data_IF_100971285374
#
_entry.id   IF_100971285374
#
_cell.length_a   1.000
_cell.length_b   1.000
_cell.length_c   1.000
_cell.angle_alpha   90.00
_cell.angle_beta   90.00
_cell.angle_gamma   90.00
#
_symmetry.space_group_name_H-M   'P 1'
#
loop_
_entity.id
_entity.type
_entity.pdbx_description
1 polymer ?
#
# COMPACT_ATOMS: atom_id res chain seq x y z
N UNK A 1 23.21 -36.71 42.21
CA UNK A 1 22.77 -36.30 40.74
C UNK A 1 20.62 -36.12 40.62
N UNK A 2 20.79 -35.03 41.47
CA UNK A 2 19.20 -35.03 41.04
C UNK A 2 18.59 -33.99 41.08
N UNK A 3 19.66 -32.58 40.74
CA UNK A 3 19.15 -31.10 40.41
C UNK A 3 18.70 -30.82 38.81
N UNK A 4 19.26 -31.90 38.10
CA UNK A 4 19.35 -31.67 36.99
C UNK A 4 17.90 -31.47 36.18
N UNK A 5 16.86 -32.82 36.72
CA UNK A 5 15.20 -32.92 36.50
C UNK A 5 14.83 -31.81 36.62
N UNK A 6 14.60 -30.89 37.43
CA UNK A 6 14.14 -29.81 38.12
C UNK A 6 14.25 -28.66 36.69
N UNK A 7 15.14 -28.42 36.56
CA UNK A 7 15.82 -27.63 35.60
C UNK A 7 15.20 -28.05 34.27
N UNK A 8 15.40 -28.95 34.06
CA UNK A 8 14.99 -29.22 32.62
C UNK A 8 13.41 -29.22 32.53
N UNK A 9 12.72 -29.17 32.85
CA UNK A 9 11.22 -28.99 33.49
C UNK A 9 11.00 -27.99 33.54
N UNK A 10 11.93 -26.80 34.23
CA UNK A 10 11.48 -25.65 34.50
C UNK A 10 11.63 -24.81 33.12
N UNK A 11 12.77 -25.02 32.05
CA UNK A 11 13.30 -24.78 30.83
C UNK A 11 12.12 -25.37 29.79
N UNK A 12 11.94 -26.30 29.81
CA UNK A 12 10.61 -27.02 28.85
C UNK A 12 9.06 -25.82 29.39
N UNK A 13 8.84 -26.09 30.73
CA UNK A 13 7.90 -24.73 31.16
C UNK A 13 7.70 -23.64 30.61
N UNK A 14 8.84 -22.77 30.70
CA UNK A 14 9.12 -21.81 30.01
C UNK A 14 9.05 -21.57 28.36
N UNK A 15 9.75 -22.68 28.00
CA UNK A 15 9.60 -22.91 26.31
C UNK A 15 7.81 -22.92 25.87
N UNK A 16 7.03 -23.70 26.91
CA UNK A 16 5.62 -23.59 26.16
C UNK A 16 5.15 -22.29 26.71
N UNK A 17 5.32 -21.54 27.70
CA UNK A 17 4.87 -20.07 28.04
C UNK A 17 5.30 -19.00 27.20
N UNK A 18 5.90 -19.49 25.94
CA UNK A 18 6.54 -18.26 25.01
C UNK A 18 5.36 -18.41 23.54
N UNK A 19 4.25 -18.77 24.12
CA UNK A 19 2.95 -18.88 22.55
C UNK A 19 2.36 -17.55 22.69
N UNK A 20 2.13 -17.16 21.37
CA UNK A 20 1.59 -16.08 20.73
C UNK A 20 2.39 -14.55 21.37
N UNK A 21 3.57 -14.24 19.88
CA UNK A 21 3.82 -12.94 19.35
C UNK A 21 2.77 -12.28 18.61
N UNK A 22 1.59 -12.56 18.88
CA UNK A 22 0.81 -11.47 17.59
C UNK A 22 1.60 -10.49 17.24
N UNK A 23 1.84 -10.26 16.29
CA UNK A 23 2.40 -9.19 15.67
C UNK A 23 1.03 -7.81 15.43
N UNK A 24 1.01 -7.27 16.76
CA UNK A 24 -0.70 -6.54 16.85
C UNK A 24 0.11 -5.70 15.85
N UNK A 25 -0.01 -5.47 14.56
CA UNK A 25 0.44 -4.15 13.58
C UNK A 25 -0.88 -3.56 13.26
N UNK A 26 -1.42 -2.51 14.69
CA UNK A 26 -2.51 -2.01 14.46
C UNK A 26 -2.61 -1.09 13.56
N UNK A 27 -2.58 -0.65 12.24
CA UNK A 27 -2.60 0.01 11.07
C UNK A 27 -3.93 1.04 11.40
N UNK A 28 -3.43 2.25 11.47
CA UNK A 28 -4.82 3.45 11.70
C UNK A 28 -5.67 3.11 10.06
N UNK A 29 -7.11 2.92 10.43
CA UNK A 29 -7.61 3.19 9.25
C UNK A 29 -7.20 4.36 8.92
N UNK A 30 -7.25 4.24 7.10
CA UNK A 30 -7.19 5.53 6.37
C UNK A 30 -8.10 5.55 5.62
N UNK A 31 -8.24 6.75 5.02
CA UNK A 31 -9.28 7.29 4.52
C UNK A 31 -8.38 8.16 3.30
N UNK A 32 -9.28 7.50 1.92
CA UNK A 32 -8.73 8.90 0.55
C UNK A 32 -8.79 10.12 0.61
N UNK A 33 -7.88 10.87 0.11
CA UNK A 33 -8.23 12.64 0.37
C UNK A 33 -9.29 12.83 -0.20
N UNK A 34 -10.44 13.56 -0.09
CA UNK A 34 -11.37 14.88 -1.32
C UNK A 34 -10.33 15.05 -2.12
N UNK A 35 -10.71 14.73 -3.41
CA UNK A 35 -10.28 15.59 -4.43
C UNK A 35 -10.05 16.66 -4.63
N UNK A 36 -8.80 16.92 -3.80
CA UNK A 36 -8.09 18.62 -3.55
C UNK A 36 -8.49 19.17 -5.32
N UNK A 37 -8.50 20.74 -5.27
CA UNK A 37 -8.46 21.19 -6.06
C UNK A 37 -6.62 21.36 -6.97
N UNK A 38 -6.07 20.62 -7.10
CA UNK A 38 -5.07 20.32 -7.82
C UNK A 38 -4.60 20.87 -9.11
N UNK A 39 -3.55 20.98 -9.63
CA UNK A 39 -3.89 21.18 -11.15
C UNK A 39 -4.37 20.27 -12.22
N UNK A 40 -4.39 19.18 -11.76
CA UNK A 40 -4.73 17.75 -11.98
C UNK A 40 -6.43 18.16 -12.11
N UNK A 41 -6.69 17.47 -11.06
CA UNK A 41 -8.07 18.18 -10.62
C UNK A 41 -8.93 19.09 -11.53
N UNK A 42 -8.60 19.76 -11.55
CA UNK A 42 -8.90 21.54 -12.38
C UNK A 42 -9.06 20.73 -13.54
N UNK A 43 -7.57 20.60 -14.24
CA UNK A 43 -7.73 19.79 -15.68
C UNK A 43 -8.68 19.01 -15.77
N UNK A 44 -9.14 18.26 -15.07
CA UNK A 44 -10.10 16.81 -15.42
C UNK A 44 -11.25 17.89 -15.12
N UNK A 45 -11.61 18.49 -14.08
CA UNK A 45 -12.86 18.69 -13.78
C UNK A 45 -13.00 20.19 -15.41
N UNK A 46 -11.89 21.05 -15.95
CA UNK A 46 -12.30 21.21 -16.78
C UNK A 46 -12.73 20.79 -18.06
N UNK A 47 -12.12 19.37 -18.32
CA UNK A 47 -13.06 17.97 -19.51
C UNK A 47 -13.90 17.78 -19.42
N UNK A 48 -14.42 18.16 -18.37
CA UNK A 48 -16.19 17.03 -17.56
C UNK A 48 -17.29 18.15 -17.39
N UNK A 49 -16.91 19.08 -17.44
CA UNK A 49 -17.99 20.69 -17.49
C UNK A 49 -18.99 20.52 -18.88
N UNK A 50 -18.44 20.40 -19.83
CA UNK A 50 -19.28 20.19 -20.88
C UNK A 50 -20.70 19.00 -20.90
N UNK A 51 -19.78 18.03 -19.87
CA UNK A 51 -20.78 16.70 -19.77
C UNK A 51 -21.76 16.64 -18.60
N UNK A 52 -21.90 17.82 -17.71
CA UNK A 52 -22.97 18.40 -16.88
C UNK A 52 -23.24 17.57 -16.01
N UNK A 53 -22.00 17.14 -15.29
CA UNK A 53 -21.83 16.14 -13.97
C UNK A 53 -22.04 14.70 -14.70
N UNK A 54 -22.10 13.96 -15.89
CA UNK A 54 -21.89 12.95 -16.02
C UNK A 54 -20.23 12.32 -15.96
N UNK A 55 -20.08 11.14 -15.22
CA UNK A 55 -18.35 10.29 -15.23
C UNK A 55 -18.12 9.77 -16.18
N UNK A 56 -16.69 9.82 -16.76
CA UNK A 56 -16.44 9.18 -17.90
C UNK A 56 -14.87 8.33 -17.79
N UNK A 57 -14.72 7.51 -18.45
CA UNK A 57 -13.65 6.74 -18.36
C UNK A 57 -13.03 6.95 -19.83
N UNK A 58 -11.23 6.61 -19.80
CA UNK A 58 -10.51 6.90 -20.89
C UNK A 58 -9.82 5.24 -21.05
N UNK A 59 -10.07 4.59 -21.98
CA UNK A 59 -9.32 3.59 -21.98
C UNK A 59 -8.43 3.85 -22.77
N UNK A 60 -7.30 2.82 -22.01
CA UNK A 60 -5.95 2.84 -22.40
C UNK A 60 -5.55 0.92 -22.82
N UNK A 61 -5.73 0.89 -23.66
CA UNK A 61 -5.95 -0.43 -24.86
C UNK A 61 -4.02 -0.80 -24.20
N UNK A 62 -3.44 0.21 -24.96
CA UNK A 62 -1.66 0.13 -24.80
C UNK A 62 -1.00 -0.07 -23.93
N UNK A 63 -0.34 -0.63 -23.05
CA UNK A 63 0.60 -1.25 -22.24
C UNK A 63 1.51 0.18 -22.08
N UNK A 64 2.10 0.74 -23.02
CA UNK A 64 2.92 1.40 -22.95
C UNK A 64 2.45 2.81 -22.24
N UNK A 65 0.95 3.15 -23.05
CA UNK A 65 0.76 4.76 -22.73
C UNK A 65 -0.26 4.42 -21.08
N UNK A 66 -0.43 3.05 -20.87
CA UNK A 66 -0.93 2.97 -19.64
C UNK A 66 0.00 2.77 -18.80
N UNK A 67 0.93 2.67 -18.98
CA UNK A 67 2.31 2.97 -17.76
C UNK A 67 2.90 4.27 -18.03
N UNK A 68 2.68 5.12 -19.07
CA UNK A 68 3.20 6.35 -18.75
C UNK A 68 2.60 7.33 -18.11
N UNK A 69 0.70 6.97 -18.30
CA UNK A 69 0.35 7.85 -17.57
C UNK A 69 0.06 7.32 -16.38
N UNK A 70 0.40 5.97 -15.28
CA UNK A 70 0.79 6.18 -14.36
C UNK A 70 1.87 6.97 -13.93
N UNK A 71 2.88 6.92 -14.14
CA UNK A 71 3.98 7.31 -13.68
C UNK A 71 3.55 9.05 -14.40
N UNK A 72 3.08 9.08 -14.83
CA UNK A 72 2.96 10.89 -14.56
C UNK A 72 2.18 10.94 -14.19
N UNK A 73 0.89 10.78 -13.49
CA UNK A 73 0.31 10.72 -12.57
C UNK A 73 0.87 11.34 -11.41
N UNK A 74 1.79 9.73 -11.12
CA UNK A 74 2.56 9.96 -9.73
C UNK A 74 3.68 11.09 -9.35
N UNK A 75 4.88 11.15 -10.70
CA UNK A 75 5.59 12.49 -11.17
C UNK A 75 5.12 13.90 -10.64
N UNK A 76 3.20 13.97 -11.05
CA UNK A 76 3.17 15.22 -10.82
C UNK A 76 1.67 15.03 -9.51
N UNK A 77 1.69 14.09 -8.62
CA UNK A 77 1.43 14.38 -7.62
C UNK A 77 1.74 15.08 -6.77
N UNK A 78 0.67 16.28 -5.78
CA UNK A 78 1.11 17.26 -5.20
C UNK A 78 0.03 16.72 -3.35
N UNK A 79 -0.74 16.16 -3.44
CA UNK A 79 -0.92 15.83 -2.10
C UNK A 79 -1.15 14.57 -1.31
N UNK A 80 -1.78 13.59 -2.34
CA UNK A 80 -2.24 12.36 -2.15
C UNK A 80 -1.72 11.30 -3.42
N UNK A 81 -1.50 10.13 -3.07
CA UNK A 81 -1.72 9.07 -4.37
C UNK A 81 -1.89 7.66 -3.74
N UNK A 82 -3.25 6.90 -4.35
CA UNK A 82 -4.17 6.01 -3.18
C UNK A 82 -3.79 5.63 -4.71
N UNK A 83 -3.56 4.09 -4.37
CA UNK A 83 -2.78 2.89 -5.30
C UNK A 83 -3.43 1.67 -4.80
N UNK A 84 -4.36 0.82 -5.87
CA UNK A 84 -5.01 -0.41 -5.36
C UNK A 84 -4.20 -1.61 -6.74
N UNK A 85 -3.34 -2.40 -6.04
CA UNK A 85 -3.23 -3.51 -7.02
C UNK A 85 -3.28 -5.09 -6.28
N UNK A 86 -3.93 -5.78 -7.30
CA UNK A 86 -4.40 -7.56 -7.38
C UNK A 86 -2.95 -7.79 -6.86
N UNK A 87 -2.43 -7.84 -8.39
CA UNK A 87 -0.81 -8.74 -8.33
C UNK A 87 0.12 -7.89 -8.07
N UNK A 88 1.08 -7.93 -7.42
CA UNK A 88 2.25 -7.16 -8.24
C UNK A 88 3.94 -8.39 -8.36
N UNK A 89 4.27 -8.22 -9.44
CA UNK A 89 5.40 -9.00 -9.74
C UNK A 89 6.54 -8.53 -10.00
N UNK A 90 7.81 -9.10 -9.50
CA UNK A 90 9.01 -8.03 -9.46
C UNK A 90 9.76 -7.81 -10.88
N UNK A 91 9.88 -6.58 -11.33
CA UNK A 91 10.36 -6.28 -12.65
C UNK A 91 10.50 -5.01 -12.83
N UNK A 92 10.92 -4.66 -14.33
CA UNK A 92 11.84 -3.18 -14.33
C UNK A 92 10.34 -2.06 -14.37
N UNK A 93 9.04 -2.48 -14.94
CA UNK A 93 7.66 -1.56 -14.97
C UNK A 93 7.69 -1.34 -13.43
N UNK A 94 7.50 -2.35 -12.46
CA UNK A 94 7.12 -2.32 -11.28
C UNK A 94 8.44 -1.90 -10.31
N UNK A 95 9.64 -2.14 -10.38
CA UNK A 95 10.50 -1.07 -10.00
C UNK A 95 10.70 0.57 -10.58
N UNK A 96 10.36 0.53 -11.50
CA UNK A 96 10.25 1.87 -12.19
C UNK A 96 9.23 2.85 -11.99
N UNK A 97 7.90 2.31 -11.07
CA UNK A 97 6.68 2.84 -10.46
C UNK A 97 6.90 3.12 -9.37
N UNK A 98 7.56 2.29 -8.39
CA UNK A 98 8.07 2.17 -6.92
C UNK A 98 9.02 3.61 -6.50
N UNK A 99 9.78 3.34 -7.47
CA UNK A 99 11.34 4.65 -7.57
C UNK A 99 10.06 5.80 -7.61
N UNK A 100 9.35 6.33 -8.59
CA UNK A 100 8.51 7.56 -8.65
C UNK A 100 7.22 7.64 -7.59
N UNK A 101 6.88 6.38 -6.68
CA UNK A 101 6.40 6.77 -5.64
C UNK A 101 6.92 6.65 -4.66
N UNK A 102 8.37 6.48 -4.46
CA UNK A 102 9.05 7.40 -3.26
C UNK A 102 9.18 8.36 -3.51
N UNK A 103 10.01 8.74 -4.77
CA UNK A 103 10.04 10.42 -4.99
C UNK A 103 9.09 11.11 -5.07
N UNK A 104 7.52 10.45 -4.80
CA UNK A 104 6.52 11.66 -4.37
C UNK A 104 6.95 11.35 -2.88
N UNK A 105 6.54 10.73 -2.07
CA UNK A 105 6.72 10.22 -1.29
C UNK A 105 7.41 11.91 -0.65
N UNK A 106 9.58 11.37 -0.74
CA UNK A 106 10.28 12.48 -0.31
C UNK A 106 10.06 13.71 -0.68
N UNK A 107 8.76 14.18 -1.57
CA UNK A 107 7.89 15.25 -1.87
C UNK A 107 6.89 15.74 -0.83
N UNK A 108 6.86 15.09 0.68
CA UNK A 108 5.34 15.38 1.41
C UNK A 108 4.39 14.44 1.02
N UNK A 109 4.39 13.93 -0.49
CA UNK A 109 2.98 13.07 -0.92
C UNK A 109 2.64 12.12 -0.10
N UNK A 110 1.28 12.41 0.21
CA UNK A 110 0.76 10.53 1.37
C UNK A 110 0.37 9.83 0.11
N UNK A 111 1.57 8.74 -0.11
CA UNK A 111 1.36 7.29 -1.06
C UNK A 111 0.66 6.48 -0.33
N UNK A 112 0.18 5.77 -0.28
CA UNK A 112 -1.32 4.59 -0.07
C UNK A 112 -1.05 3.99 -0.94
N UNK A 113 -0.65 2.28 -0.52
CA UNK A 113 -0.85 1.18 -1.11
C UNK A 113 -1.53 0.12 -0.43
N UNK A 114 -2.59 -0.39 -1.24
CA UNK A 114 -3.79 -1.14 -1.29
C UNK A 114 -3.31 -2.89 -2.10
N UNK A 115 -2.21 -3.76 -1.14
CA UNK A 115 -2.09 -5.10 -2.51
C UNK A 115 -2.95 -6.08 -1.66
N UNK A 116 -3.50 -6.84 -2.60
CA UNK A 116 -3.75 -8.02 -2.16
C UNK A 116 -2.53 -9.38 -1.84
N UNK A 117 -2.49 -9.51 -0.31
CA UNK A 117 -1.20 -10.36 0.36
C UNK A 117 -1.08 -11.61 -0.29
N UNK A 118 -2.24 -12.06 -0.94
CA UNK A 118 -1.90 -13.58 -1.73
C UNK A 118 -1.12 -14.04 -2.93
N UNK A 119 -0.60 -12.44 -3.69
CA UNK A 119 0.01 -13.03 -4.63
C UNK A 119 1.44 -12.08 -5.08
N UNK A 120 2.17 -11.88 -3.90
CA UNK A 120 3.23 -11.02 -4.18
C UNK A 120 4.32 -11.72 -3.84
N UNK A 121 4.80 -12.56 -4.83
CA UNK A 121 5.93 -13.23 -4.65
C UNK A 121 7.24 -12.70 -5.18
N UNK A 122 8.24 -12.49 -3.80
CA UNK A 122 9.50 -12.27 -4.17
C UNK A 122 9.74 -10.47 -3.99
N UNK A 123 8.69 -9.64 -3.37
CA UNK A 123 8.46 -7.99 -3.45
C UNK A 123 8.48 -7.42 -1.97
N UNK A 124 8.50 -8.74 -0.78
CA UNK A 124 8.66 -8.70 0.43
C UNK A 124 9.54 -7.63 0.82
N UNK A 125 10.53 -7.30 0.57
CA UNK A 125 11.30 -5.98 0.92
C UNK A 125 11.28 -5.13 0.65
N UNK A 126 10.43 -4.98 -0.84
CA UNK A 126 10.42 -3.26 -1.80
C UNK A 126 9.29 -2.86 -0.81
N UNK A 127 8.62 -3.58 -1.09
CA UNK A 127 7.10 -3.41 -0.19
C UNK A 127 7.57 -2.59 1.22
N UNK A 128 8.23 -3.60 2.07
CA UNK A 128 8.85 -3.08 3.90
C UNK A 128 9.61 -2.00 3.12
N UNK A 129 10.49 -1.67 2.31
CA UNK A 129 11.15 -0.29 2.17
C UNK A 129 10.38 0.92 2.15
N UNK A 130 9.37 0.61 0.95
CA UNK A 130 8.41 1.55 0.93
C UNK A 130 7.16 2.04 2.13
N UNK A 131 6.68 0.78 2.37
CA UNK A 131 6.10 0.84 4.39
C UNK A 131 6.59 1.50 5.09
N UNK A 132 8.22 1.52 5.18
CA UNK A 132 9.04 2.08 6.23
C UNK A 132 8.99 3.61 5.91
N UNK A 133 8.51 4.00 4.77
CA UNK A 133 8.52 5.76 4.70
C UNK A 133 7.65 6.26 5.43
N UNK A 134 8.22 7.53 6.38
CA UNK A 134 6.78 8.51 6.96
C UNK A 134 5.72 8.79 5.79
N UNK A 135 5.56 8.82 4.69
CA UNK A 135 4.62 9.64 4.48
C UNK A 135 4.01 8.11 3.10
N UNK A 136 4.31 7.09 2.78
CA UNK A 136 4.00 5.83 2.39
C UNK A 136 3.31 5.03 3.25
N UNK A 137 1.97 4.83 3.96
CA UNK A 137 1.64 3.64 4.69
C UNK A 137 1.32 2.66 3.82
N UNK A 138 1.76 1.55 3.88
CA UNK A 138 1.07 0.44 3.30
C UNK A 138 -0.13 -0.71 3.68
N UNK A 139 -1.01 -0.14 3.23
CA UNK A 139 -2.58 -1.71 3.70
C UNK A 139 -2.54 -2.74 2.89
N UNK A 140 -3.22 -3.70 3.61
CA UNK A 140 -3.44 -5.11 3.09
C UNK A 140 -4.68 -4.71 2.48
N UNK A 141 -5.58 -5.78 1.33
CA UNK A 141 -6.87 -5.57 1.27
C UNK A 141 -7.91 -6.42 2.28
N UNK A 142 -7.18 -7.75 3.23
CA UNK A 142 -7.85 -8.13 3.61
C UNK A 142 -8.36 -7.38 5.24
N UNK A 143 -7.39 -6.82 5.13
CA UNK A 143 -7.57 -5.61 6.82
C UNK A 143 -8.45 -4.88 6.11
N UNK A 144 -9.11 -4.15 5.09
CA UNK A 144 -9.50 -3.22 4.51
C UNK A 144 -11.18 -4.01 5.14
N UNK A 145 -11.40 -5.37 4.45
CA UNK A 145 -12.50 -6.02 4.83
C UNK A 145 -12.99 -6.47 5.98
N UNK A 146 -12.34 -6.88 6.92
CA UNK A 146 -12.38 -6.82 8.55
C UNK A 146 -13.16 -5.82 8.81
N UNK A 147 -12.87 -4.85 8.32
CA UNK A 147 -13.55 -3.27 9.32
C UNK A 147 -14.88 -3.69 9.35
N UNK A 148 -15.49 -4.45 8.39
CA UNK A 148 -16.80 -4.35 8.28
C UNK A 148 -17.80 -6.02 8.89
N UNK A 149 -16.56 -6.65 8.77
CA UNK A 149 -16.61 -8.25 9.50
C UNK A 149 -16.96 -8.05 11.01
N UNK A 150 -16.24 -7.36 11.72
CA UNK A 150 -16.73 -7.35 13.48
C UNK A 150 -17.60 -6.15 13.53
N UNK A 151 -19.26 -6.52 13.22
CA UNK A 151 -20.47 -6.00 14.03
C UNK A 151 -21.18 -6.79 14.77
#
# INVERSE_FOLDING_TARGET
MRVKQPLLALLLLAAFLGGCSSLDARREPSQALPASDSAFGRSVQAQAAPYKGQSGFRLLSDSTEAFTARAELIRNAQSSLDLQYYIVHDGISTRMLIEELLKAADRGVRVRVLLDDTTSDGLDRVIATLAAHPHAPIGGLEQLLDQHACA
#
